data_IF_459183859237
#
_entry.id   IF_459183859237
#
_cell.length_a   1.000
_cell.length_b   1.000
_cell.length_c   1.000
_cell.angle_alpha   90.00
_cell.angle_beta   90.00
_cell.angle_gamma   90.00
#
_symmetry.space_group_name_H-M   'P 1'
#
loop_
_entity.id
_entity.type
_entity.pdbx_description
1 polymer ?
#
# COMPACT_ATOMS: atom_id res chain seq x y z
N UNK A 1 5.97 -8.28 -8.59
CA UNK A 1 4.49 -8.53 -8.20
C UNK A 1 3.92 -7.63 -8.03
N UNK A 2 2.94 -7.38 -9.62
CA UNK A 2 2.21 -6.34 -9.17
C UNK A 2 0.36 -6.52 -8.73
N UNK A 3 0.30 -5.32 -7.69
CA UNK A 3 -1.35 -5.47 -6.95
C UNK A 3 -2.19 -4.30 -7.52
N UNK A 4 -3.18 -4.54 -7.80
CA UNK A 4 -3.92 -3.64 -7.91
C UNK A 4 -5.05 -3.62 -6.44
N UNK A 5 -5.09 -2.25 -6.10
CA UNK A 5 -6.29 -1.71 -4.57
C UNK A 5 -7.39 -1.52 -5.39
N UNK A 6 -8.54 -2.15 -5.05
CA UNK A 6 -9.86 -0.73 -5.33
C UNK A 6 -10.52 -0.59 -3.92
N UNK A 7 -10.68 0.57 -4.22
CA UNK A 7 -11.58 0.97 -2.49
C UNK A 7 -11.90 2.69 -2.31
N UNK A 8 -12.02 3.03 -1.37
CA UNK A 8 -11.87 4.44 -0.69
C UNK A 8 -11.24 4.74 0.66
N UNK A 9 -9.92 4.96 0.66
CA UNK A 9 -8.90 5.52 1.34
C UNK A 9 -9.09 6.18 2.23
N UNK A 10 -9.31 6.37 3.55
CA UNK A 10 -9.27 7.76 3.97
C UNK A 10 -8.72 7.78 5.37
N UNK A 11 -7.73 6.51 5.51
CA UNK A 11 -6.78 6.30 6.21
C UNK A 11 -5.99 5.33 5.58
N UNK A 12 -4.23 5.18 6.38
CA UNK A 12 -3.75 4.92 6.00
C UNK A 12 -3.31 3.02 6.47
N UNK A 13 -4.50 3.05 7.42
CA UNK A 13 -5.31 1.68 7.83
C UNK A 13 -5.64 1.41 7.09
N UNK A 14 -6.68 1.35 6.25
CA UNK A 14 -7.36 1.20 5.11
C UNK A 14 -6.37 0.52 3.99
N UNK A 15 -5.69 1.44 4.12
CA UNK A 15 -4.62 1.02 2.81
C UNK A 15 -3.63 -0.29 3.03
N UNK A 16 -3.35 -0.57 4.54
CA UNK A 16 -2.57 -1.36 4.88
C UNK A 16 -3.47 -2.52 4.78
N UNK A 17 -4.40 -2.56 5.40
CA UNK A 17 -5.18 -3.94 5.59
C UNK A 17 -5.73 -4.69 4.10
N UNK A 18 -5.93 -3.92 2.72
CA UNK A 18 -6.04 -4.07 1.88
C UNK A 18 -4.98 -4.69 0.84
N UNK A 19 -3.88 -3.78 1.09
CA UNK A 19 -2.56 -4.03 1.01
C UNK A 19 -1.91 -5.73 1.10
N UNK A 20 -1.79 -5.71 2.54
CA UNK A 20 -1.51 -6.93 3.95
C UNK A 20 -2.44 -8.39 3.07
N UNK A 21 -4.11 -8.11 2.88
CA UNK A 21 -4.63 -9.58 2.00
C UNK A 21 -4.53 -9.36 0.79
N UNK A 22 -4.00 -8.42 0.23
CA UNK A 22 -3.33 -9.13 -1.27
C UNK A 22 -2.56 -9.28 -1.31
N UNK A 23 -1.48 -9.15 -0.86
CA UNK A 23 0.49 -9.53 -0.69
C UNK A 23 0.72 -11.05 -0.25
N UNK A 24 -0.62 -11.03 1.16
CA UNK A 24 -0.01 -11.84 2.57
C UNK A 24 -1.02 -13.07 2.41
N UNK A 25 -2.38 -12.53 1.79
CA UNK A 25 -3.45 -12.98 1.89
C UNK A 25 -4.10 -12.87 3.31
N UNK A 26 -5.27 -13.39 3.64
CA UNK A 26 -6.32 -13.25 4.71
C UNK A 26 -5.93 -13.48 5.85
N UNK A 27 -5.05 -14.79 6.03
CA UNK A 27 -4.70 -15.23 7.09
C UNK A 27 -3.59 -14.73 7.93
N UNK A 28 -2.86 -13.69 7.38
CA UNK A 28 -1.58 -13.10 8.14
C UNK A 28 -2.09 -11.87 8.48
N UNK A 29 -1.97 -11.10 9.38
CA UNK A 29 -2.64 -9.91 10.06
C UNK A 29 -1.70 -8.91 8.79
N UNK A 30 -2.35 -7.58 8.90
CA UNK A 30 -2.35 -6.67 8.06
C UNK A 30 -0.80 -5.86 8.71
N UNK A 31 -0.17 -4.97 7.70
CA UNK A 31 0.81 -4.13 8.54
C UNK A 31 0.22 -3.54 9.40
N UNK A 32 0.86 -2.51 10.28
CA UNK A 32 0.23 -1.37 11.22
C UNK A 32 0.45 0.34 11.35
N UNK A 33 2.14 -0.15 10.37
CA UNK A 33 3.01 0.68 10.56
C UNK A 33 3.60 0.54 9.13
N UNK A 34 4.65 2.01 8.88
CA UNK A 34 5.52 2.26 7.82
C UNK A 34 6.56 1.11 8.00
N UNK A 35 7.16 0.20 8.92
CA UNK A 35 8.03 -0.78 9.11
C UNK A 35 7.46 -2.05 8.16
N UNK A 36 6.16 -2.21 8.90
CA UNK A 36 5.53 -3.48 8.80
C UNK A 36 5.37 -3.35 7.02
N UNK A 37 4.91 -2.49 6.39
CA UNK A 37 4.70 -2.09 4.96
C UNK A 37 6.54 -2.24 4.48
N UNK A 38 7.34 -1.87 4.94
CA UNK A 38 8.72 -2.37 4.63
C UNK A 38 8.97 -4.12 4.54
N UNK A 39 8.73 -4.68 5.44
CA UNK A 39 8.52 -5.93 5.27
C UNK A 39 8.00 -6.69 4.45
N UNK A 40 6.51 -5.93 4.74
CA UNK A 40 5.68 -6.79 3.17
C UNK A 40 6.03 -6.90 2.23
N UNK A 41 6.56 -5.12 1.35
CA UNK A 41 7.48 -5.62 0.25
C UNK A 41 8.43 -5.86 -0.05
N UNK A 42 9.14 -5.99 1.37
CA UNK A 42 10.63 -7.03 1.15
C UNK A 42 10.65 -8.36 0.83
N UNK A 43 9.36 -9.06 1.73
CA UNK A 43 9.17 -10.35 1.82
C UNK A 43 8.11 -11.33 0.38
N UNK A 44 7.53 -9.84 -0.57
CA UNK A 44 6.74 -10.47 -1.28
C UNK A 44 7.26 -9.95 -2.66
N UNK A 45 8.15 -9.35 -2.95
CA UNK A 45 8.95 -9.08 -4.19
C UNK A 45 7.44 -7.96 -4.21
N UNK A 46 6.96 -7.18 -4.06
CA UNK A 46 6.22 -5.98 -4.71
C UNK A 46 7.26 -5.34 -5.89
N UNK A 47 6.77 -4.83 -7.16
CA UNK A 47 7.52 -3.82 -8.25
C UNK A 47 6.10 -2.87 -8.29
N UNK A 48 5.20 -2.88 -8.40
CA UNK A 48 4.05 -1.90 -8.33
C UNK A 48 2.23 -2.02 -7.92
N UNK A 49 2.51 -1.25 -7.10
CA UNK A 49 0.97 -1.08 -6.68
C UNK A 49 -0.08 0.21 -7.03
N UNK A 50 -0.89 -0.36 -8.26
CA UNK A 50 -2.05 0.89 -8.47
C UNK A 50 -3.02 0.68 -7.43
N UNK A 51 -3.33 1.94 -7.20
CA UNK A 51 -5.00 2.17 -6.56
C UNK A 51 -5.51 2.34 -6.89
N UNK A 52 -6.86 2.09 -7.31
CA UNK A 52 -8.06 2.77 -7.90
C UNK A 52 -9.25 2.82 -7.19
N UNK A 53 -9.74 4.10 -7.25
CA UNK A 53 -11.18 4.82 -6.59
C UNK A 53 -10.44 5.88 -5.76
N UNK A 54 -11.37 5.95 -4.74
CA UNK A 54 -10.84 7.44 -4.17
C UNK A 54 -9.72 7.19 -2.79
N UNK A 55 -8.33 8.03 -3.42
CA UNK A 55 -7.62 8.71 -2.37
C UNK A 55 -8.19 9.77 -1.27
N UNK A 56 -8.17 9.57 0.39
CA UNK A 56 -8.45 10.63 0.46
C UNK A 56 -7.75 10.38 2.34
N UNK A 57 -6.85 9.72 1.88
CA UNK A 57 -5.66 9.73 2.61
C UNK A 57 -5.11 11.00 2.97
N UNK A 58 -4.62 11.47 4.50
CA UNK A 58 -4.20 12.66 4.95
C UNK A 58 -2.51 12.94 3.61
N UNK A 59 -2.40 14.03 3.03
CA UNK A 59 -1.13 14.20 2.33
C UNK A 59 -0.16 14.16 3.40
N UNK A 60 -0.21 14.39 3.98
CA UNK A 60 1.40 13.85 5.15
C UNK A 60 1.63 12.23 5.37
N UNK A 61 0.73 11.43 5.57
CA UNK A 61 0.63 10.38 5.69
C UNK A 61 0.90 9.61 4.29
N UNK A 62 0.26 10.64 2.75
CA UNK A 62 0.73 9.98 1.48
C UNK A 62 2.05 9.74 1.14
N UNK A 63 2.93 11.12 1.94
CA UNK A 63 4.10 11.45 1.71
C UNK A 63 4.69 10.16 1.86
N UNK A 64 4.98 9.43 3.32
CA UNK A 64 4.97 8.88 4.05
C UNK A 64 4.81 7.72 3.38
N UNK A 65 4.17 6.88 2.77
CA UNK A 65 3.75 6.39 2.25
C UNK A 65 4.78 5.90 0.42
N UNK A 66 4.55 7.18 -0.21
CA UNK A 66 5.26 7.38 -1.47
C UNK A 66 6.70 7.24 -0.69
N UNK A 67 7.27 7.35 -0.08
CA UNK A 67 8.85 7.62 0.34
C UNK A 67 9.67 6.08 0.86
N UNK A 68 8.40 5.27 1.32
CA UNK A 68 8.55 3.84 1.49
C UNK A 68 8.64 3.35 0.18
N UNK A 69 8.06 3.16 -0.53
CA UNK A 69 7.25 2.83 -2.09
C UNK A 69 8.55 3.11 -2.73
N UNK A 70 9.35 4.34 -3.10
CA UNK A 70 10.83 5.30 -3.51
C UNK A 70 11.68 4.56 -2.84
N UNK A 71 12.23 4.39 -1.70
CA UNK A 71 13.13 3.91 -1.41
C UNK A 71 13.12 2.26 -1.66
N UNK A 72 12.43 1.54 -1.43
CA UNK A 72 12.51 0.18 -1.99
C UNK A 72 11.78 -0.20 -3.52
N UNK A 73 11.86 1.25 -4.26
CA UNK A 73 11.95 0.91 -5.64
C UNK A 73 10.70 0.30 -6.34
N UNK A 74 9.17 0.47 -5.55
CA UNK A 74 8.34 0.18 -5.53
C UNK A 74 7.15 1.12 -6.83
N UNK A 75 6.79 1.32 -7.60
CA UNK A 75 6.20 1.74 -8.19
C UNK A 75 5.00 2.14 -8.04
N UNK A 76 4.17 3.30 -6.87
CA UNK A 76 3.06 3.21 -6.51
C UNK A 76 2.16 4.38 -7.21
N UNK A 77 1.07 4.00 -7.92
CA UNK A 77 0.12 4.85 -9.27
C UNK A 77 -0.95 4.86 -8.46
N UNK A 78 -1.51 6.35 -8.35
CA UNK A 78 -3.02 6.63 -8.04
C UNK A 78 -3.87 6.86 -9.42
N UNK A 79 -4.96 5.92 -9.74
CA UNK A 79 -5.36 6.02 -10.90
C UNK A 79 -7.18 6.34 -10.67
N UNK A 80 -7.12 8.22 -10.55
CA UNK A 80 -8.42 8.10 -9.86
C UNK A 80 -9.51 8.25 -11.80
N UNK A 81 -10.44 7.25 -11.66
CA UNK A 81 -11.13 7.42 -12.44
C UNK A 81 -12.52 7.23 -11.97
#
# INVERSE_FOLDING_TARGET
>A
MNIVLQGSFSTRQEFFDLLGAAAWGVERPAPTNLDGMVDLIRETGLDTITVKGHWLVPAEETERIEEVCDDLGVDLRFNRR
#
